data_IF_048016815364
#
_entry.id   IF_048016815364
#
_cell.length_a   1.000
_cell.length_b   1.000
_cell.length_c   1.000
_cell.angle_alpha   90.00
_cell.angle_beta   90.00
_cell.angle_gamma   90.00
#
_symmetry.space_group_name_H-M   'P 1'
#
loop_
_entity.id
_entity.type
_entity.pdbx_description
1 polymer ?
#
# COMPACT_ATOMS: atom_id res chain seq x y z
N UNK A 1 12.87 -0.75 -15.63
CA UNK A 1 12.77 -0.58 -14.49
C UNK A 1 11.30 0.43 -14.39
N UNK A 2 10.09 0.08 -13.36
CA UNK A 2 8.94 0.76 -12.84
C UNK A 2 9.49 1.59 -11.89
N UNK A 3 9.07 2.53 -11.49
CA UNK A 3 9.29 3.85 -10.75
C UNK A 3 7.84 3.77 -9.81
N UNK A 4 7.40 3.49 -8.96
CA UNK A 4 6.29 4.74 -7.76
C UNK A 4 6.77 5.60 -7.11
N UNK A 5 6.01 6.50 -7.16
CA UNK A 5 6.12 7.70 -6.38
C UNK A 5 5.22 8.61 -6.41
N UNK A 6 4.79 9.59 -5.51
CA UNK A 6 4.00 10.48 -4.57
C UNK A 6 4.23 12.03 -5.79
N UNK A 7 3.58 12.37 -5.74
CA UNK A 7 3.11 13.34 -6.34
C UNK A 7 3.07 14.88 -5.23
N UNK A 8 4.31 15.95 -5.32
CA UNK A 8 4.49 16.61 -4.35
C UNK A 8 5.63 16.22 -2.95
N UNK A 9 5.13 16.82 -2.03
CA UNK A 9 6.19 16.28 -0.98
C UNK A 9 5.75 15.99 0.58
N UNK A 10 4.00 15.60 0.47
CA UNK A 10 3.41 15.59 1.64
C UNK A 10 3.40 14.21 1.76
N UNK A 11 3.50 13.11 0.89
CA UNK A 11 2.62 11.85 0.88
C UNK A 11 3.14 11.36 -0.36
N UNK A 12 3.27 9.85 -0.26
CA UNK A 12 3.95 8.90 -1.22
C UNK A 12 2.06 8.23 -1.29
N UNK A 13 1.62 7.85 -0.44
CA UNK A 13 0.16 7.21 -0.43
C UNK A 13 -0.02 7.25 1.31
N UNK A 14 -1.60 8.06 1.06
CA UNK A 14 -2.11 7.74 2.95
C UNK A 14 -2.52 6.75 2.70
N UNK A 15 -2.96 5.61 1.89
CA UNK A 15 -3.82 4.73 1.69
C UNK A 15 -5.27 4.39 1.19
N UNK A 16 -6.28 4.00 1.86
CA UNK A 16 -7.27 4.03 0.95
C UNK A 16 -8.27 4.98 1.81
N UNK A 17 -9.25 5.60 0.71
CA UNK A 17 -9.93 6.58 0.85
C UNK A 17 -11.25 6.39 2.24
N UNK A 18 -10.95 6.93 3.05
CA UNK A 18 -12.02 6.68 4.51
C UNK A 18 -13.12 7.36 3.76
N UNK A 19 -13.33 8.07 3.32
CA UNK A 19 -14.74 8.82 3.27
C UNK A 19 -15.65 7.77 2.37
N UNK A 20 -15.70 6.79 1.32
CA UNK A 20 -15.90 5.74 0.89
C UNK A 20 -15.95 4.51 1.58
N UNK A 21 -15.15 4.51 2.51
CA UNK A 21 -15.51 2.88 3.81
C UNK A 21 -16.30 3.24 4.29
N UNK A 22 -17.06 1.97 4.10
CA UNK A 22 -18.35 1.78 4.61
C UNK A 22 -18.27 0.11 5.90
N UNK A 23 -19.55 0.17 6.29
CA UNK A 23 -19.40 -0.86 7.15
C UNK A 23 -19.15 -2.64 7.14
N UNK A 24 -18.65 -2.52 5.97
CA UNK A 24 -18.82 -3.67 4.83
C UNK A 24 -17.28 -3.52 4.46
N UNK A 25 -16.20 -2.82 4.63
CA UNK A 25 -15.43 -1.83 3.74
C UNK A 25 -15.25 -1.19 2.62
N UNK A 26 -14.76 -1.31 2.02
CA UNK A 26 -14.61 -0.70 0.75
C UNK A 26 -15.30 -1.86 -0.26
N UNK A 27 -16.59 -1.85 -0.43
CA UNK A 27 -17.54 -2.36 -1.27
C UNK A 27 -18.19 -1.25 -2.07
N UNK A 28 -18.42 -1.85 -3.03
CA UNK A 28 -19.14 -1.00 -4.65
C UNK A 28 -20.49 -1.02 -4.41
N UNK A 29 -21.31 0.30 -3.62
CA UNK A 29 -22.57 0.55 -3.73
C UNK A 29 -23.30 -0.27 -4.79
N UNK A 30 -23.04 -0.29 -5.96
CA UNK A 30 -23.96 -0.39 -6.95
C UNK A 30 -23.39 -1.88 -7.74
N UNK A 31 -22.29 -2.60 -7.73
CA UNK A 31 -21.87 -3.79 -8.02
C UNK A 31 -21.67 -4.50 -6.95
N UNK A 32 -21.98 -3.86 -5.57
CA UNK A 32 -21.38 -5.12 -4.60
C UNK A 32 -20.03 -5.86 -4.79
N UNK A 33 -19.19 -5.58 -5.41
CA UNK A 33 -17.50 -5.52 -5.70
C UNK A 33 -17.11 -4.87 -4.68
N UNK A 34 -16.06 -5.60 -4.06
CA UNK A 34 -14.83 -5.15 -3.24
C UNK A 34 -14.21 -4.28 -3.69
N UNK A 35 -14.37 -2.87 -4.02
CA UNK A 35 -13.24 -2.15 -3.82
C UNK A 35 -11.63 -2.31 -3.84
N UNK A 36 -10.52 -2.21 -3.86
CA UNK A 36 -9.22 -1.85 -3.74
C UNK A 36 -8.97 -3.94 -4.13
N UNK A 37 -8.73 -4.29 -5.26
CA UNK A 37 -8.35 -5.72 -5.75
C UNK A 37 -6.76 -5.18 -5.30
N UNK A 38 -6.87 -5.17 -4.14
CA UNK A 38 -5.22 -4.84 -3.88
C UNK A 38 -4.45 -6.76 -3.89
N UNK A 39 -5.13 -7.38 -3.75
CA UNK A 39 -4.13 -8.53 -4.42
C UNK A 39 -3.54 -8.66 -5.80
N UNK A 40 -4.76 -8.83 -6.40
CA UNK A 40 -4.08 -8.66 -8.10
C UNK A 40 -3.12 -7.56 -8.07
N UNK A 41 -3.01 -6.48 -8.06
CA UNK A 41 -1.97 -5.65 -7.92
C UNK A 41 -0.95 -6.01 -7.26
N UNK A 42 -0.67 -6.04 -6.51
CA UNK A 42 0.62 -6.94 -5.28
C UNK A 42 0.65 -8.11 -6.16
N UNK A 43 -0.11 -9.06 -6.92
CA UNK A 43 0.20 -10.53 -8.12
C UNK A 43 1.38 -9.59 -9.42
N UNK A 44 0.50 -8.69 -9.54
CA UNK A 44 1.04 -7.81 -10.71
C UNK A 44 2.52 -7.29 -10.92
N UNK A 45 2.81 -7.01 -9.35
CA UNK A 45 3.92 -6.36 -8.82
C UNK A 45 5.04 -7.57 -8.77
N UNK A 46 4.58 -8.63 -7.96
CA UNK A 46 5.40 -9.73 -8.17
C UNK A 46 5.78 -10.30 -9.10
N UNK A 47 4.82 -10.76 -10.42
CA UNK A 47 5.03 -11.32 -11.49
C UNK A 47 5.77 -10.32 -12.59
N UNK A 48 6.07 -9.36 -12.03
CA UNK A 48 6.58 -8.27 -13.00
C UNK A 48 7.69 -8.35 -13.67
N UNK A 49 8.12 -8.77 -15.00
CA UNK A 49 9.74 -8.75 -15.46
C UNK A 49 10.35 -7.54 -15.02
N UNK A 50 10.13 -6.71 -14.83
CA UNK A 50 11.03 -5.60 -14.63
C UNK A 50 11.16 -4.67 -13.60
N UNK A 51 12.05 -4.74 -12.56
CA UNK A 51 12.05 -3.92 -11.03
C UNK A 51 11.24 -3.11 -11.14
N UNK A 52 10.68 -3.32 -9.64
CA UNK A 52 9.16 -2.07 -9.45
C UNK A 52 10.16 -1.52 -8.02
N UNK A 53 10.53 -0.01 -7.99
CA UNK A 53 11.15 0.99 -7.10
C UNK A 53 10.05 1.65 -6.70
N UNK A 54 9.85 1.84 -5.00
CA UNK A 54 9.02 2.74 -4.62
C UNK A 54 10.10 3.83 -4.22
N UNK A 55 10.20 5.24 -4.78
CA UNK A 55 10.31 6.62 -4.15
C UNK A 55 9.36 6.85 -3.10
N UNK A 56 9.65 7.05 -1.95
CA UNK A 56 9.14 7.36 -0.54
C UNK A 56 9.43 8.60 -0.26
N UNK A 57 8.19 9.57 -0.12
CA UNK A 57 8.77 11.15 0.38
C UNK A 57 7.46 11.31 0.84
N UNK A 58 7.50 12.02 2.17
CA UNK A 58 6.80 12.44 2.82
C UNK A 58 5.78 10.65 3.66
N UNK A 59 4.15 10.55 3.71
CA UNK A 59 3.75 9.87 4.65
C UNK A 59 3.14 8.58 3.28
N UNK A 60 3.86 7.59 3.75
CA UNK A 60 3.20 5.92 3.38
C UNK A 60 2.26 5.24 4.46
N UNK A 61 1.06 4.96 4.18
CA UNK A 61 -0.01 5.06 5.37
C UNK A 61 -0.51 3.98 4.71
N UNK A 62 -0.55 2.77 5.84
CA UNK A 62 -1.97 1.35 5.32
C UNK A 62 -1.18 1.04 4.29
N UNK A 63 -2.33 1.04 3.28
CA UNK A 63 -2.83 0.14 2.06
C UNK A 63 -1.37 1.60 1.30
N UNK A 64 -1.05 2.55 1.34
CA UNK A 64 0.80 2.83 0.56
C UNK A 64 1.49 2.48 2.10
N UNK A 65 1.42 2.27 2.90
CA UNK A 65 2.73 1.36 3.32
C UNK A 65 3.06 0.18 3.04
N UNK A 66 1.97 -0.78 2.55
CA UNK A 66 1.73 -1.97 1.96
C UNK A 66 2.11 -1.89 0.60
N UNK A 67 1.69 -0.71 0.10
CA UNK A 67 2.53 -0.50 -1.60
C UNK A 67 3.59 -0.52 -1.77
N UNK A 68 4.49 0.21 -0.77
CA UNK A 68 6.09 0.28 -0.82
C UNK A 68 6.54 -1.26 -0.51
N UNK A 69 6.17 -1.82 0.32
CA UNK A 69 6.50 -3.17 0.82
C UNK A 69 6.41 -4.44 -0.18
N UNK A 70 5.81 -4.15 -1.03
CA UNK A 70 5.71 -4.88 -2.10
C UNK A 70 6.42 -4.98 -3.50
N UNK A 71 7.00 -3.56 -3.52
CA UNK A 71 7.81 -3.31 -4.46
C UNK A 71 9.23 -4.31 -4.47
N UNK A 72 10.26 -4.35 -5.08
CA UNK A 72 11.46 -4.88 -5.15
C UNK A 72 12.40 -4.26 -4.05
N UNK A 73 12.93 -2.68 -4.29
CA UNK A 73 13.56 -1.62 -3.58
C UNK A 73 12.44 -0.77 -2.83
N UNK A 74 12.54 -0.21 -1.89
CA UNK A 74 12.12 1.26 -1.72
C UNK A 74 13.41 1.78 -1.24
N UNK A 75 13.31 3.58 -1.50
CA UNK A 75 14.36 4.57 -1.11
C UNK A 75 13.85 5.62 -0.91
N UNK A 76 13.75 5.80 0.59
CA UNK A 76 12.91 6.53 1.20
C UNK A 76 14.20 8.03 1.45
N UNK A 77 13.14 8.97 1.53
CA UNK A 77 13.67 10.78 1.42
C UNK A 77 13.51 10.45 3.11
N UNK A 78 14.62 11.40 3.25
CA UNK A 78 14.30 11.83 4.98
C UNK A 78 13.30 12.44 5.64
N UNK A 79 12.23 12.98 5.08
CA UNK A 79 11.01 13.58 5.54
C UNK A 79 9.97 12.35 5.26
N UNK A 80 10.32 11.13 4.99
CA UNK A 80 9.33 9.60 4.97
C UNK A 80 8.91 9.09 5.94
N UNK A 81 7.43 8.78 5.91
CA UNK A 81 6.98 8.31 8.01
C UNK A 81 6.05 7.21 7.05
N UNK A 82 6.45 5.74 7.42
CA UNK A 82 6.04 5.17 7.40
C UNK A 82 4.91 4.82 8.68
N UNK A 83 3.78 4.25 8.28
CA UNK A 83 2.48 3.43 9.24
C UNK A 83 1.93 2.58 8.85
N UNK A 84 1.24 1.97 9.94
CA UNK A 84 0.00 0.93 10.22
C UNK A 84 -0.84 1.43 11.29
N UNK A 85 -1.87 1.88 10.39
CA UNK A 85 -3.27 2.11 11.05
C UNK A 85 -3.87 1.44 11.25
N UNK A 86 -4.73 0.41 10.31
CA UNK A 86 -5.52 -0.80 10.01
C UNK A 86 -5.02 -1.63 11.67
N UNK A 87 -4.32 -1.86 12.28
CA UNK A 87 -4.28 -2.55 13.50
C UNK A 87 -4.58 -1.75 14.52
N UNK A 88 -5.13 -0.61 14.28
CA UNK A 88 -5.60 0.18 15.94
C UNK A 88 -6.94 0.52 15.52
N UNK A 89 -7.53 -0.19 14.61
CA UNK A 89 -8.66 -0.25 14.21
C UNK A 89 -9.69 -1.52 13.97
N UNK A 90 -8.81 -2.47 13.86
CA UNK A 90 -9.22 -3.69 13.82
C UNK A 90 -9.41 -4.10 12.50
N UNK A 91 -8.34 -3.44 11.04
CA UNK A 91 -7.86 -4.10 10.22
C UNK A 91 -6.76 -4.31 10.02
N UNK A 92 -6.08 -5.41 8.78
CA UNK A 92 -4.93 -5.92 8.69
C UNK A 92 -4.87 -5.98 7.58
N UNK A 93 -3.42 -6.14 6.28
CA UNK A 93 -3.23 -6.48 5.36
C UNK A 93 -4.08 -7.74 5.29
N UNK A 94 -5.05 -8.21 4.25
CA UNK A 94 -5.24 -9.60 4.05
C UNK A 94 -4.44 -9.93 3.06
N UNK A 95 -3.64 -9.34 1.99
CA UNK A 95 -2.32 -9.84 1.13
C UNK A 95 -1.69 -10.19 1.84
N UNK A 96 0.18 -10.36 0.82
CA UNK A 96 1.12 -10.19 1.08
C UNK A 96 2.19 -9.61 1.61
N UNK A 97 1.18 -8.22 2.37
CA UNK A 97 2.37 -7.06 2.75
C UNK A 97 2.52 -7.41 4.00
N UNK A 98 1.60 -7.85 5.22
CA UNK A 98 2.10 -8.29 6.34
C UNK A 98 3.23 -9.32 6.62
N UNK A 99 2.84 -10.20 5.67
CA UNK A 99 4.04 -11.49 5.68
C UNK A 99 5.41 -10.78 5.20
N UNK A 100 5.14 -10.65 3.88
CA UNK A 100 6.60 -9.66 3.42
C UNK A 100 7.28 -8.66 3.93
N UNK A 101 6.50 -7.80 5.43
CA UNK A 101 6.92 -6.72 6.26
C UNK A 101 7.58 -7.74 7.15
N UNK A 102 7.07 -8.63 7.76
CA UNK A 102 7.77 -9.65 8.55
C UNK A 102 8.77 -10.29 8.34
N UNK A 103 9.15 -10.60 6.62
CA UNK A 103 10.13 -11.15 6.57
C UNK A 103 11.73 -10.04 6.12
N UNK A 104 11.08 -9.06 5.78
CA UNK A 104 12.16 -8.18 5.54
C UNK A 104 12.67 -7.35 7.03
N UNK A 105 11.80 -7.56 7.98
CA UNK A 105 12.81 -6.30 8.95
C UNK A 105 12.25 -7.47 10.51
N UNK A 106 11.99 -8.88 10.80
CA UNK A 106 11.42 -9.56 11.53
C UNK A 106 10.34 -9.53 12.56
#
# INVERSE_FOLDING_TARGET
VIILTGEGEKAFCSGGDQRIRGSAGYEDSETGHLRLNVLDFQREIRTCPKPVVAMVAGYAIGGGHVLHVMCDLTIAADNAIFGQTGPKVGSFDGGYGSSYLARMVG
#
